data_IF_170690650714
#
_entry.id   IF_170690650714
#
_cell.length_a   1.000
_cell.length_b   1.000
_cell.length_c   1.000
_cell.angle_alpha   90.00
_cell.angle_beta   90.00
_cell.angle_gamma   90.00
#
_symmetry.space_group_name_H-M   'P 1'
#
loop_
_entity.id
_entity.type
_entity.pdbx_description
1 polymer ?
#
# COMPACT_ATOMS: atom_id res chain seq x y z
N UNK A 1 -6.78 -1.10 6.70
CA UNK A 1 -7.16 -0.03 7.54
C UNK A 1 -8.40 0.14 8.04
N UNK A 2 -9.34 -1.31 8.39
CA UNK A 2 -10.54 -1.25 9.04
C UNK A 2 -10.37 -1.85 10.24
N UNK A 3 -9.58 -3.40 10.21
CA UNK A 3 -9.79 -4.03 11.36
C UNK A 3 -8.79 -3.58 12.15
N UNK A 4 -7.39 -3.85 12.32
CA UNK A 4 -6.53 -3.09 12.84
C UNK A 4 -6.54 -1.43 13.31
N UNK A 5 -6.74 -0.29 13.20
CA UNK A 5 -6.90 1.04 13.52
C UNK A 5 -8.20 1.12 14.39
N UNK A 6 -9.29 0.33 13.99
CA UNK A 6 -10.38 0.05 15.33
C UNK A 6 -10.14 -0.30 16.07
N UNK A 7 -9.47 -1.73 16.52
CA UNK A 7 -8.78 -2.55 17.31
C UNK A 7 -7.45 -2.44 18.24
N UNK A 8 -7.09 -1.40 17.84
CA UNK A 8 -5.86 -0.88 18.27
C UNK A 8 -6.19 -0.06 19.87
N UNK A 9 -5.27 -0.85 20.78
CA UNK A 9 -4.82 -0.15 21.82
C UNK A 9 -4.30 0.70 22.28
N UNK A 10 -4.49 2.24 21.16
CA UNK A 10 -3.63 2.82 21.20
C UNK A 10 -3.58 4.31 22.34
N UNK A 11 -2.24 4.74 22.16
CA UNK A 11 -2.16 6.37 22.74
C UNK A 11 -2.64 7.37 22.54
N UNK A 12 -2.99 8.76 22.32
CA UNK A 12 -3.37 9.74 21.88
C UNK A 12 -2.52 10.07 20.95
N UNK A 13 -2.68 10.15 19.95
CA UNK A 13 -1.51 10.53 18.24
C UNK A 13 -1.35 11.73 18.12
N UNK A 14 -0.56 12.28 17.46
CA UNK A 14 -0.09 13.70 17.21
C UNK A 14 -0.75 14.01 16.01
N UNK A 15 -1.45 14.80 15.74
CA UNK A 15 -2.36 15.34 14.52
C UNK A 15 -0.86 15.24 12.99
N UNK A 16 0.27 16.37 13.82
CA UNK A 16 0.65 16.54 12.95
C UNK A 16 1.61 15.12 12.15
N UNK A 17 1.84 14.35 12.71
CA UNK A 17 2.08 13.19 11.96
C UNK A 17 1.03 12.15 11.19
N UNK A 18 -0.51 12.42 11.81
CA UNK A 18 -1.50 11.71 11.00
C UNK A 18 -1.67 12.56 9.55
N UNK A 19 -1.68 13.77 9.38
CA UNK A 19 -1.26 14.51 7.96
C UNK A 19 -0.78 14.19 7.92
N UNK A 20 0.88 13.93 7.90
CA UNK A 20 2.28 13.60 7.25
C UNK A 20 1.94 11.92 6.64
N UNK A 21 1.37 11.69 7.45
CA UNK A 21 1.05 9.91 7.42
C UNK A 21 -0.27 9.61 6.01
N UNK A 22 -1.21 10.38 6.51
CA UNK A 22 -1.86 10.81 5.39
C UNK A 22 -1.64 10.85 3.92
N UNK A 23 -1.01 11.95 3.94
CA UNK A 23 -0.49 12.67 2.48
C UNK A 23 0.50 11.63 2.02
N UNK A 24 1.65 10.82 2.64
CA UNK A 24 2.52 9.80 2.63
C UNK A 24 1.61 8.29 2.23
N UNK A 25 0.97 8.26 2.86
CA UNK A 25 -0.20 6.28 2.26
C UNK A 25 -1.11 6.96 1.32
N UNK A 26 -1.62 8.57 0.60
CA UNK A 26 -2.40 8.85 -0.73
C UNK A 26 -0.91 8.39 -2.06
N UNK A 27 0.24 9.39 -1.26
CA UNK A 27 1.27 9.13 -2.65
C UNK A 27 1.89 7.83 -2.98
N UNK A 28 1.90 7.42 -2.08
CA UNK A 28 2.12 5.62 -2.11
C UNK A 28 1.13 4.72 -2.82
N UNK A 29 -0.26 4.73 -2.46
CA UNK A 29 -1.56 4.46 -2.87
C UNK A 29 -1.62 4.70 -4.79
N UNK A 30 -1.39 5.89 -4.75
CA UNK A 30 -1.42 6.36 -6.46
C UNK A 30 -0.17 6.13 -6.98
N UNK A 31 0.82 6.20 -6.63
CA UNK A 31 2.08 5.47 -7.42
C UNK A 31 2.26 4.01 -7.32
N UNK A 32 2.07 3.68 -6.60
CA UNK A 32 2.08 1.80 -6.91
C UNK A 32 0.43 1.79 -7.78
N UNK A 33 -0.52 2.16 -7.54
CA UNK A 33 -1.62 1.67 -8.45
C UNK A 33 -1.29 2.35 -9.71
N UNK A 34 -0.91 3.24 -10.07
CA UNK A 34 -0.16 3.61 -11.04
C UNK A 34 1.03 3.15 -12.28
N UNK A 35 1.60 2.45 -11.39
CA UNK A 35 2.68 1.32 -12.10
C UNK A 35 2.52 0.39 -12.55
N UNK A 36 1.37 -0.28 -11.22
CA UNK A 36 1.07 -1.43 -11.35
C UNK A 36 -0.28 -1.64 -12.84
N UNK A 37 -1.00 -0.32 -13.22
CA UNK A 37 -2.13 -0.54 -14.06
C UNK A 37 -1.17 0.04 -15.85
N UNK A 38 -0.46 1.17 -15.55
CA UNK A 38 0.02 1.77 -16.60
C UNK A 38 1.89 1.24 -17.03
N UNK A 39 2.38 0.87 -16.03
CA UNK A 39 3.92 0.44 -16.35
C UNK A 39 3.94 -0.59 -16.23
N UNK A 40 4.17 -1.35 -15.50
CA UNK A 40 4.10 -3.00 -15.15
C UNK A 40 3.43 -3.81 -16.43
N UNK A 41 4.50 -4.16 -17.27
CA UNK A 41 3.68 -5.46 -18.39
C UNK A 41 4.70 -7.13 -17.71
N UNK A 42 3.90 -7.52 -17.22
CA UNK A 42 3.91 -8.82 -16.96
C UNK A 42 3.47 -10.00 -18.34
N UNK A 43 4.50 -10.92 -18.22
CA UNK A 43 4.38 -12.09 -19.11
C UNK A 43 3.30 -13.20 -18.92
N UNK A 44 2.73 -13.62 -19.72
CA UNK A 44 1.66 -15.00 -19.39
C UNK A 44 1.94 -15.67 -18.41
N UNK A 45 3.12 -16.16 -18.26
CA UNK A 45 4.03 -17.33 -17.88
C UNK A 45 4.20 -16.43 -16.23
N UNK A 46 4.24 -15.76 -15.75
CA UNK A 46 4.05 -14.95 -14.65
C UNK A 46 3.32 -15.23 -13.24
N UNK A 47 2.39 -16.07 -13.63
CA UNK A 47 2.09 -17.15 -12.32
C UNK A 47 2.66 -17.89 -11.76
N UNK A 48 3.75 -18.74 -12.86
CA UNK A 48 4.32 -20.02 -12.75
C UNK A 48 5.81 -19.37 -12.51
N UNK A 49 6.20 -18.30 -12.88
CA UNK A 49 7.28 -17.88 -12.03
C UNK A 49 7.32 -17.51 -10.84
N UNK A 50 9.05 -18.58 -9.86
CA UNK A 50 9.17 -18.12 -9.10
C UNK A 50 8.96 -17.15 -8.36
N UNK A 51 9.21 -16.01 -8.88
CA UNK A 51 8.78 -14.73 -8.34
C UNK A 51 7.53 -14.29 -7.64
N UNK A 52 6.53 -15.00 -8.29
CA UNK A 52 5.13 -15.11 -7.84
C UNK A 52 4.57 -15.97 -7.19
N UNK A 53 5.12 -17.44 -7.03
CA UNK A 53 4.52 -18.08 -6.78
C UNK A 53 5.09 -19.09 -5.32
N UNK A 54 6.31 -18.23 -5.51
CA UNK A 54 7.19 -18.63 -4.04
C UNK A 54 6.93 -17.85 -2.81
#
# INVERSE_FOLDING_TARGET
TFVYSLLTRGRPFPVVFLFRGFVFCMGNGLLQGYYLVYCAEYPAEWYTDIRFSL
#
